data_IF_995919095098
#
_entry.id   IF_995919095098
#
_cell.length_a   1.000
_cell.length_b   1.000
_cell.length_c   1.000
_cell.angle_alpha   90.00
_cell.angle_beta   90.00
_cell.angle_gamma   90.00
#
_symmetry.space_group_name_H-M   'P 1'
#
loop_
_entity.id
_entity.type
_entity.pdbx_description
1 polymer ?
#
# COMPACT_ATOMS: atom_id res chain seq x y z
N UNK A 1 6.59 5.88 22.33
CA UNK A 1 5.80 4.81 21.47
C UNK A 1 5.00 3.41 22.75
N UNK A 2 4.27 2.97 23.22
CA UNK A 2 3.66 1.54 23.42
C UNK A 2 4.58 0.73 22.79
N UNK A 3 5.22 -0.11 23.56
CA UNK A 3 6.17 -1.37 23.80
C UNK A 3 5.47 -2.29 22.96
N UNK A 4 4.16 -2.66 23.06
CA UNK A 4 3.01 -3.55 22.79
C UNK A 4 2.61 -2.95 21.33
N UNK A 5 2.45 -1.78 20.55
CA UNK A 5 2.17 -1.57 19.48
C UNK A 5 3.66 -1.62 18.40
N UNK A 6 4.60 -0.93 19.02
CA UNK A 6 5.58 -1.94 17.74
C UNK A 6 6.44 -2.92 18.10
N UNK A 7 6.19 -4.26 18.95
CA UNK A 7 5.96 -5.16 19.04
C UNK A 7 4.85 -6.00 17.88
N UNK A 8 3.57 -5.82 17.83
CA UNK A 8 2.56 -5.78 16.91
C UNK A 8 2.99 -5.41 15.46
N UNK A 9 3.79 -4.11 15.39
CA UNK A 9 4.32 -4.07 13.70
C UNK A 9 5.52 -4.92 13.30
N UNK A 10 6.06 -5.05 14.50
CA UNK A 10 7.65 -6.26 14.25
C UNK A 10 6.79 -7.46 13.75
N UNK A 11 5.82 -7.66 14.50
CA UNK A 11 5.05 -9.41 13.77
C UNK A 11 4.90 -9.13 12.47
N UNK A 12 5.06 -10.27 11.41
CA UNK A 12 4.60 -10.41 10.06
C UNK A 12 3.39 -10.83 10.32
N UNK A 13 2.37 -10.25 8.72
CA UNK A 13 1.09 -10.60 8.70
C UNK A 13 1.31 -11.97 7.65
N UNK A 14 0.33 -12.37 7.31
CA UNK A 14 0.38 -13.52 6.28
C UNK A 14 1.24 -13.03 5.06
N UNK A 15 0.70 -11.69 4.82
CA UNK A 15 1.13 -11.19 2.93
C UNK A 15 2.76 -10.76 3.60
N UNK A 16 3.16 -10.32 4.79
CA UNK A 16 4.18 -9.57 4.81
C UNK A 16 5.83 -10.60 5.07
N UNK A 17 4.94 -11.83 5.59
CA UNK A 17 5.99 -12.93 5.56
C UNK A 17 7.05 -13.53 4.55
N UNK A 18 8.48 -13.12 4.98
CA UNK A 18 9.43 -13.67 3.83
C UNK A 18 9.27 -15.46 3.81
N UNK A 19 8.74 -15.62 4.39
CA UNK A 19 9.15 -17.38 5.00
C UNK A 19 10.94 -17.75 4.80
N UNK A 20 11.28 -18.88 4.12
CA UNK A 20 12.58 -18.88 4.03
C UNK A 20 13.49 -18.08 3.84
N UNK A 21 13.18 -17.02 3.25
CA UNK A 21 14.23 -15.65 3.08
C UNK A 21 14.17 -14.69 3.97
N UNK A 22 13.57 -14.81 5.16
CA UNK A 22 13.99 -13.96 6.39
C UNK A 22 15.36 -13.43 6.55
N UNK A 23 16.55 -14.55 6.73
CA UNK A 23 17.78 -14.11 7.15
C UNK A 23 18.61 -13.63 6.23
N UNK A 24 18.21 -13.86 4.53
CA UNK A 24 18.28 -13.26 3.51
C UNK A 24 18.50 -12.11 3.57
N UNK A 25 17.33 -11.35 3.63
CA UNK A 25 16.65 -10.16 3.95
C UNK A 25 17.27 -9.52 4.90
N UNK A 26 17.48 -9.62 5.84
CA UNK A 26 18.09 -9.33 7.19
C UNK A 26 19.42 -9.04 6.93
N UNK A 27 20.25 -10.39 6.38
CA UNK A 27 21.50 -9.91 6.39
C UNK A 27 22.30 -9.69 4.96
N UNK A 28 22.09 -9.97 3.66
CA UNK A 28 22.51 -9.29 2.68
C UNK A 28 22.20 -7.95 1.71
N UNK A 29 20.89 -7.25 2.59
CA UNK A 29 20.40 -6.67 2.14
C UNK A 29 20.39 -4.67 2.76
N UNK A 30 21.08 -3.86 2.56
CA UNK A 30 21.63 -2.62 3.19
C UNK A 30 20.70 -2.09 4.61
N UNK A 31 21.10 -1.83 5.39
CA UNK A 31 20.74 -0.86 6.69
C UNK A 31 20.08 -0.14 6.00
N UNK A 32 20.39 0.94 5.68
CA UNK A 32 19.63 2.30 5.22
C UNK A 32 18.50 2.09 4.48
N UNK A 33 17.33 2.35 4.76
CA UNK A 33 16.02 2.62 4.02
C UNK A 33 15.81 3.01 2.82
N UNK A 34 16.62 4.03 2.00
CA UNK A 34 16.56 4.77 1.40
C UNK A 34 16.99 3.40 0.18
N UNK A 35 18.41 3.12 0.64
CA UNK A 35 18.77 2.12 -0.64
C UNK A 35 17.96 0.76 -0.80
N UNK A 36 16.97 0.23 0.09
CA UNK A 36 16.18 -0.63 0.22
C UNK A 36 15.22 -0.33 -0.56
N UNK A 37 14.51 0.76 -0.54
CA UNK A 37 13.25 1.04 -1.05
C UNK A 37 14.55 1.37 -2.97
N UNK A 38 15.06 2.31 -2.91
CA UNK A 38 15.30 2.00 -4.27
C UNK A 38 15.69 0.24 -5.16
N UNK A 39 16.43 -0.59 -4.03
CA UNK A 39 16.47 -2.13 -4.90
C UNK A 39 14.99 -2.85 -4.94
N UNK A 40 14.07 -2.29 -4.00
CA UNK A 40 12.95 -2.93 -4.55
C UNK A 40 12.27 -2.22 -5.19
N UNK A 41 12.27 -1.27 -5.93
CA UNK A 41 11.98 -0.48 -6.86
C UNK A 41 12.61 -1.15 -8.30
N UNK A 42 14.59 -1.44 -7.80
CA UNK A 42 15.32 -1.82 -9.37
C UNK A 42 14.38 -3.91 -9.57
N UNK A 43 13.55 -4.12 -8.73
CA UNK A 43 13.09 -5.36 -8.57
C UNK A 43 12.10 -5.87 -9.07
N UNK A 44 11.16 -4.57 -9.01
CA UNK A 44 9.77 -4.40 -9.50
C UNK A 44 9.45 -3.36 -10.35
N UNK A 45 8.19 -3.66 -10.94
CA UNK A 45 7.73 -2.65 -12.28
C UNK A 45 6.37 -2.75 -11.87
N UNK A 46 5.82 -1.21 -11.61
CA UNK A 46 4.37 -0.96 -11.74
C UNK A 46 3.47 -1.56 -12.95
N UNK A 47 2.46 -2.03 -12.41
CA UNK A 47 1.15 -3.03 -13.46
C UNK A 47 1.33 -2.02 -14.87
N UNK A 48 1.09 -0.27 -14.32
CA UNK A 48 0.54 1.21 -14.85
C UNK A 48 1.64 1.37 -15.98
N UNK A 49 2.78 0.75 -15.67
CA UNK A 49 3.79 1.48 -16.27
C UNK A 49 4.22 0.62 -18.02
N UNK A 50 3.72 -0.70 -17.73
CA UNK A 50 3.56 -1.46 -18.87
C UNK A 50 2.24 -0.77 -19.76
N UNK A 51 0.96 -0.46 -19.13
CA UNK A 51 0.07 0.30 -20.15
C UNK A 51 0.65 1.27 -20.54
N UNK A 52 1.16 2.15 -19.83
CA UNK A 52 1.89 2.72 -20.83
C UNK A 52 2.56 2.91 -21.75
N UNK A 53 3.91 1.97 -21.64
CA UNK A 53 4.82 1.79 -22.81
C UNK A 53 5.75 2.75 -22.51
N UNK A 54 6.57 2.50 -22.76
CA UNK A 54 8.09 3.71 -23.56
C UNK A 54 7.51 5.19 -23.79
N UNK A 55 6.57 5.39 -23.53
CA UNK A 55 5.97 6.52 -24.07
C UNK A 55 5.40 7.39 -23.21
N UNK A 56 5.50 9.39 -23.68
CA UNK A 56 5.13 10.27 -22.96
C UNK A 56 5.60 10.28 -21.65
N UNK A 57 4.99 10.25 -20.22
CA UNK A 57 6.11 10.41 -19.26
C UNK A 57 6.94 9.32 -18.34
N UNK A 58 6.71 8.10 -19.57
CA UNK A 58 7.56 6.88 -19.49
C UNK A 58 8.39 6.85 -19.90
N UNK A 59 8.94 7.90 -21.00
CA UNK A 59 10.31 8.32 -21.84
C UNK A 59 11.39 8.77 -20.62
N UNK A 60 10.88 9.61 -19.99
CA UNK A 60 12.31 10.07 -19.02
C UNK A 60 12.36 9.12 -18.32
N UNK A 61 11.26 8.42 -17.87
CA UNK A 61 11.58 7.34 -16.18
C UNK A 61 12.35 6.43 -16.59
N UNK A 62 13.50 6.02 -15.53
CA UNK A 62 14.52 4.93 -15.89
C UNK A 62 14.11 4.11 -15.86
N UNK A 63 13.00 3.45 -15.86
CA UNK A 63 12.23 1.84 -15.80
C UNK A 63 12.79 0.89 -16.93
N UNK A 64 13.85 1.21 -17.89
CA UNK A 64 14.79 0.78 -19.30
C UNK A 64 13.11 0.63 -20.41
N UNK A 65 13.39 -0.58 -21.07
CA UNK A 65 12.10 -1.07 -22.15
C UNK A 65 10.93 -1.70 -22.11
N UNK A 66 9.82 -0.94 -21.70
CA UNK A 66 8.74 -2.12 -21.48
C UNK A 66 8.09 -2.38 -22.52
N UNK A 67 9.07 -2.68 -24.12
CA UNK A 67 8.61 -3.52 -24.81
C UNK A 67 9.05 -5.09 -24.90
N UNK A 68 9.96 -5.37 -23.83
CA UNK A 68 10.67 -5.52 -23.70
C UNK A 68 9.85 -6.91 -22.13
N UNK A 69 9.23 -6.45 -22.00
CA UNK A 69 8.55 -6.92 -20.92
C UNK A 69 7.21 -7.87 -21.74
N UNK A 70 6.90 -9.16 -21.35
CA UNK A 70 5.96 -10.08 -22.29
C UNK A 70 4.00 -9.64 -21.84
N UNK A 71 3.64 -9.27 -22.61
CA UNK A 71 2.07 -8.81 -22.34
C UNK A 71 1.71 -9.64 -21.18
N UNK A 72 1.92 -11.50 -21.25
CA UNK A 72 0.92 -12.09 -20.35
C UNK A 72 1.29 -12.22 -18.85
N UNK A 73 2.55 -11.72 -18.77
CA UNK A 73 3.04 -10.90 -17.72
C UNK A 73 2.09 -10.04 -16.82
N UNK A 74 1.61 -9.12 -17.46
CA UNK A 74 0.82 -8.15 -16.25
C UNK A 74 -0.05 -8.57 -15.99
N UNK A 75 -0.87 -9.65 -15.18
CA UNK A 75 -1.39 -10.29 -14.33
C UNK A 75 -0.57 -10.84 -13.14
N UNK A 76 0.90 -10.53 -13.15
CA UNK A 76 1.73 -11.58 -12.54
C UNK A 76 1.10 -11.32 -11.50
N UNK A 77 1.00 -9.93 -10.58
CA UNK A 77 0.77 -9.86 -9.15
C UNK A 77 -0.42 -10.57 -8.74
N UNK A 78 -1.52 -11.16 -8.91
CA UNK A 78 -2.03 -12.02 -8.94
C UNK A 78 -1.86 -13.32 -8.59
N UNK A 79 -0.34 -13.80 -8.74
CA UNK A 79 0.14 -14.64 -8.76
C UNK A 79 1.20 -15.21 -7.41
N UNK A 80 1.45 -13.63 -7.07
CA UNK A 80 2.26 -12.93 -6.13
C UNK A 80 1.43 -12.64 -5.42
N UNK A 81 0.49 -13.04 -4.03
CA UNK A 81 -0.25 -12.22 -3.12
C UNK A 81 0.55 -11.91 -2.05
N UNK A 82 1.86 -12.65 -1.37
CA UNK A 82 2.45 -12.53 -0.56
C UNK A 82 3.95 -12.15 -0.54
N UNK A 83 4.85 -11.54 0.01
CA UNK A 83 5.94 -11.58 0.48
C UNK A 83 6.49 -12.43 -0.15
N UNK A 84 6.89 -13.91 0.78
CA UNK A 84 7.29 -14.88 0.22
C UNK A 84 7.20 -15.58 -1.17
N UNK A 85 6.01 -15.47 -1.97
CA UNK A 85 5.93 -15.64 -3.39
C UNK A 85 6.60 -15.06 -4.34
N UNK A 86 6.33 -13.59 -3.94
CA UNK A 86 7.57 -12.58 -4.77
C UNK A 86 8.88 -13.20 -4.93
N UNK A 87 9.48 -12.78 -3.54
CA UNK A 87 10.48 -13.57 -3.20
C UNK A 87 10.87 -15.21 -3.86
N UNK A 88 10.54 -15.49 -3.95
CA UNK A 88 10.08 -16.99 -4.35
C UNK A 88 10.38 -16.72 -5.88
N UNK A 89 9.62 -16.01 -6.38
CA UNK A 89 9.88 -16.06 -8.25
C UNK A 89 11.31 -15.04 -8.88
N UNK A 90 11.63 -14.12 -7.12
CA UNK A 90 12.39 -13.52 -7.59
C UNK A 90 13.83 -14.19 -7.23
N UNK A 91 14.15 -14.87 -6.80
CA UNK A 91 15.03 -16.06 -6.61
C UNK A 91 15.01 -17.63 -7.87
N UNK A 92 13.83 -17.72 -8.36
CA UNK A 92 14.11 -18.36 -9.61
C UNK A 92 14.55 -17.76 -10.69
N UNK A 93 13.69 -16.40 -10.22
CA UNK A 93 14.59 -15.78 -12.31
C UNK A 93 16.21 -15.70 -11.96
N UNK A 94 16.49 -15.51 -10.31
CA UNK A 94 18.44 -15.16 -9.79
C UNK A 94 18.55 -15.29 -8.62
N UNK A 95 19.49 -16.33 -8.13
CA UNK A 95 19.74 -16.73 -7.27
C UNK A 95 20.53 -15.55 -6.17
N UNK A 96 20.79 -14.12 -7.18
CA UNK A 96 20.90 -13.01 -6.10
C UNK A 96 19.76 -12.29 -5.22
N UNK A 97 18.67 -12.76 -5.74
CA UNK A 97 17.52 -12.55 -4.76
C UNK A 97 17.27 -10.79 -5.20
N UNK A 98 17.34 -10.44 -3.86
CA UNK A 98 16.82 -8.60 -4.18
C UNK A 98 18.51 -7.81 -4.01
N UNK A 99 19.41 -8.30 -4.41
CA UNK A 99 20.50 -7.73 -4.11
C UNK A 99 20.86 -6.60 -5.32
N UNK A 100 20.67 -7.20 -6.31
CA UNK A 100 20.83 -5.86 -6.93
C UNK A 100 20.29 -5.40 -8.46
N UNK A 101 20.57 -4.86 -9.44
CA UNK A 101 19.23 -4.25 -10.20
C UNK A 101 19.04 -5.22 -11.62
N UNK A 102 17.80 -5.45 -11.65
CA UNK A 102 17.47 -6.69 -12.36
C UNK A 102 17.26 -5.43 -13.70
N UNK A 103 17.45 -6.11 -14.45
CA UNK A 103 16.41 -5.46 -16.07
C UNK A 103 14.95 -5.61 -16.28
N UNK A 104 14.53 -4.90 -17.27
CA UNK A 104 13.42 -4.68 -16.70
C UNK A 104 12.35 -5.75 -16.83
N UNK A 105 12.87 -6.41 -18.07
CA UNK A 105 12.39 -7.88 -18.23
C UNK A 105 12.08 -8.80 -17.09
N UNK A 106 13.19 -8.29 -16.29
CA UNK A 106 13.55 -9.74 -15.21
C UNK A 106 12.55 -9.32 -13.84
N UNK A 107 12.35 -7.98 -13.74
CA UNK A 107 11.82 -7.39 -12.81
C UNK A 107 10.21 -8.12 -12.60
N UNK A 108 9.54 -8.48 -11.20
CA UNK A 108 8.31 -8.88 -11.10
C UNK A 108 7.01 -7.54 -11.89
N UNK A 109 6.24 -8.18 -12.11
CA UNK A 109 5.19 -7.02 -12.27
C UNK A 109 4.21 -7.37 -11.13
N UNK A 110 4.09 -6.17 -10.63
CA UNK A 110 3.30 -5.99 -9.46
C UNK A 110 2.50 -4.54 -9.50
N UNK A 111 1.81 -4.18 -8.75
CA UNK A 111 1.11 -3.01 -7.95
C UNK A 111 1.71 -2.57 -6.92
N UNK A 112 1.37 -0.83 -6.24
CA UNK A 112 1.72 -0.49 -5.34
C UNK A 112 1.69 -1.04 -4.16
N UNK A 113 0.87 -1.91 -3.85
CA UNK A 113 0.28 -3.02 -2.52
C UNK A 113 1.33 -3.77 -2.21
N UNK A 114 1.80 -4.47 -3.66
CA UNK A 114 2.69 -5.50 -3.31
C UNK A 114 4.14 -5.05 -3.05
N UNK A 115 4.87 -3.56 -3.67
CA UNK A 115 5.74 -3.45 -3.43
C UNK A 115 6.10 -2.50 -1.66
N UNK A 116 4.98 -2.31 -1.35
CA UNK A 116 4.60 -1.63 -0.21
C UNK A 116 4.76 -3.33 0.87
N UNK A 117 4.06 -4.27 0.47
CA UNK A 117 4.37 -5.65 1.47
C UNK A 117 5.95 -5.90 1.35
N UNK A 118 6.77 -5.99 0.13
CA UNK A 118 8.22 -6.34 0.15
C UNK A 118 8.80 -5.40 1.36
N UNK A 119 8.28 -4.30 1.02
CA UNK A 119 9.34 -3.01 1.30
C UNK A 119 9.09 -3.76 3.16
N UNK A 120 7.87 -3.75 3.44
CA UNK A 120 7.61 -3.85 4.89
C UNK A 120 8.12 -5.04 5.52
N UNK A 121 7.67 -6.20 4.46
CA UNK A 121 8.94 -7.60 4.94
C UNK A 121 10.01 -7.69 5.07
N UNK A 122 10.73 -7.02 4.20
CA UNK A 122 12.02 -6.64 4.40
C UNK A 122 12.82 -5.59 5.48
N UNK A 123 11.94 -4.40 6.05
CA UNK A 123 12.06 -3.77 7.55
C UNK A 123 12.05 -4.61 8.30
N UNK A 124 10.32 -5.49 8.55
CA UNK A 124 10.50 -6.44 9.17
C UNK A 124 11.41 -7.60 10.09
N UNK A 125 12.03 -8.12 8.43
CA UNK A 125 13.35 -8.63 9.29
C UNK A 125 14.02 -8.75 9.84
N UNK A 126 14.30 -6.97 9.13
CA UNK A 126 15.66 -6.16 9.96
C UNK A 126 15.55 -5.82 11.34
N UNK A 127 14.06 -6.12 12.16
CA UNK A 127 13.11 -5.97 13.38
C UNK A 127 12.75 -4.62 13.49
N UNK A 128 12.35 -3.68 12.22
CA UNK A 128 12.46 -2.51 12.40
C UNK A 128 10.43 -2.23 12.18
N UNK A 129 9.83 -1.48 13.14
CA UNK A 129 8.62 -2.19 13.44
C UNK A 129 8.15 -1.22 11.81
N UNK A 130 6.79 -1.74 11.42
CA UNK A 130 6.69 -1.64 10.13
C UNK A 130 5.10 -1.86 9.80
N UNK A 131 4.21 -0.73 9.39
CA UNK A 131 3.26 -0.84 8.79
C UNK A 131 2.71 -0.74 7.23
N UNK A 132 2.03 -1.31 6.54
CA UNK A 132 1.99 -1.04 5.50
C UNK A 132 0.30 0.11 5.56
N UNK A 133 0.23 0.89 5.05
CA UNK A 133 -1.00 2.05 5.17
C UNK A 133 -1.18 1.68 3.45
N UNK A 134 -3.00 2.10 3.68
CA UNK A 134 -3.70 2.50 2.33
C UNK A 134 -4.09 4.01 1.84
N UNK A 135 -4.14 4.42 0.92
CA UNK A 135 -4.76 5.49 0.75
C UNK A 135 -5.04 6.16 -0.36
N UNK A 136 -4.61 7.25 -0.60
CA UNK A 136 -4.33 8.00 -1.77
C UNK A 136 -3.50 8.98 -2.34
N UNK A 137 -3.27 8.92 -3.19
CA UNK A 137 -1.32 9.85 -3.48
C UNK A 137 -1.83 11.02 -4.48
N UNK A 138 -2.24 12.07 -4.23
CA UNK A 138 -2.45 13.35 -4.89
C UNK A 138 -1.08 13.85 -5.21
N UNK A 139 0.49 13.64 -5.34
CA UNK A 139 1.40 13.45 -5.87
C UNK A 139 1.63 12.87 -7.57
N UNK A 140 0.41 12.06 -6.89
CA UNK A 140 0.89 11.47 -8.92
C UNK A 140 -0.52 12.29 -9.90
N UNK A 141 -0.44 13.04 -9.83
CA UNK A 141 -1.06 13.66 -10.40
C UNK A 141 -0.16 14.61 -11.44
N UNK A 142 0.07 13.78 -12.17
CA UNK A 142 1.18 13.93 -13.42
C UNK A 142 0.63 14.63 -14.70
N UNK A 143 -0.54 14.85 -14.48
CA UNK A 143 -1.64 15.51 -16.28
C UNK A 143 -2.57 16.41 -16.19
N UNK A 144 -3.39 16.49 -17.16
CA UNK A 144 -3.96 17.72 -17.74
C UNK A 144 -5.39 17.24 -17.04
N UNK A 145 -5.45 16.06 -16.00
CA UNK A 145 -7.46 15.92 -15.45
C UNK A 145 -7.20 16.61 -13.82
N UNK A 146 -6.65 17.59 -13.73
CA UNK A 146 -6.83 18.32 -12.72
C UNK A 146 -6.15 17.97 -11.11
N UNK A 147 -6.36 18.66 -10.12
CA UNK A 147 -6.05 17.84 -8.60
C UNK A 147 -6.88 16.30 -8.55
N UNK A 148 -6.28 15.50 -8.55
CA UNK A 148 -6.61 13.83 -8.44
C UNK A 148 -5.92 13.45 -7.47
N UNK A 149 -6.35 12.79 -7.30
CA UNK A 149 -5.70 11.98 -5.48
C UNK A 149 -6.11 10.02 -6.16
N UNK A 150 -5.06 9.59 -6.63
CA UNK A 150 -5.00 8.17 -6.67
C UNK A 150 -4.71 7.31 -5.69
N UNK A 151 -5.96 5.96 -5.53
CA UNK A 151 -5.58 4.61 -4.78
C UNK A 151 -4.02 4.24 -5.07
N UNK A 152 -3.82 4.41 -3.75
CA UNK A 152 -1.97 4.29 -3.42
C UNK A 152 -1.73 3.62 -1.92
N UNK A 153 -0.57 2.98 -2.03
CA UNK A 153 -0.07 2.35 -0.86
C UNK A 153 1.39 2.82 -0.55
N UNK A 154 1.52 2.92 0.64
CA UNK A 154 2.67 3.15 1.26
C UNK A 154 3.40 2.74 2.36
N UNK A 155 4.22 2.51 3.09
CA UNK A 155 4.40 1.94 4.26
C UNK A 155 5.08 3.32 4.95
N UNK A 156 4.71 3.05 6.73
CA UNK A 156 5.11 3.87 7.82
C UNK A 156 6.38 2.93 8.51
N UNK A 157 7.59 3.03 8.92
CA UNK A 157 8.16 2.54 9.65
C UNK A 157 9.25 3.17 11.11
N UNK A 158 8.97 2.66 11.72
CA UNK A 158 9.25 3.36 13.88
C UNK A 158 10.96 3.63 13.35
N UNK A 159 10.74 5.23 13.19
CA UNK A 159 12.31 5.74 13.40
C UNK A 159 12.74 5.89 14.59
N UNK A 160 13.53 4.80 15.51
CA UNK A 160 13.92 4.49 17.10
C UNK A 160 14.52 5.70 17.38
N UNK A 161 15.36 6.55 16.44
CA UNK A 161 16.24 7.38 16.93
C UNK A 161 15.79 9.29 16.92
N UNK A 162 14.58 9.00 16.07
CA UNK A 162 13.22 10.66 16.11
C UNK A 162 12.23 10.32 16.67
N UNK A 163 11.99 9.02 17.45
CA UNK A 163 10.70 8.66 18.25
C UNK A 163 9.16 8.80 17.40
N UNK A 164 9.42 8.38 16.12
CA UNK A 164 8.49 9.08 15.42
C UNK A 164 8.27 7.46 14.40
N UNK A 165 6.94 8.13 13.30
CA UNK A 165 6.47 7.38 12.58
C UNK A 165 7.40 7.81 11.09
N UNK A 166 8.38 7.43 10.10
CA UNK A 166 8.41 7.73 8.89
C UNK A 166 7.53 7.13 7.64
N UNK A 167 6.68 8.06 6.99
CA UNK A 167 6.36 7.77 5.78
C UNK A 167 7.02 7.76 4.57
N UNK A 168 6.29 6.46 4.28
CA UNK A 168 7.98 6.23 2.81
C UNK A 168 7.07 5.73 1.37
N UNK A 169 7.21 5.69 0.37
CA UNK A 169 6.77 5.52 -0.56
C UNK A 169 7.66 4.58 -1.41
N UNK A 170 8.37 3.48 -1.63
CA UNK A 170 8.64 2.88 -2.37
C UNK A 170 8.31 2.63 -4.39
N UNK A 171 7.08 2.78 -3.99
CA UNK A 171 6.91 2.77 -5.76
C UNK A 171 7.00 3.80 -6.42
N UNK A 172 7.24 5.29 -5.83
CA UNK A 172 6.95 6.76 -6.31
C UNK A 172 9.03 6.23 -6.80
N UNK A 173 9.98 5.78 -6.25
CA UNK A 173 11.29 6.17 -6.92
C UNK A 173 11.28 6.02 -8.15
N UNK A 174 11.80 6.98 -8.44
CA UNK A 174 12.35 7.50 -10.34
C UNK A 174 11.17 8.24 -10.85
N UNK A 175 10.11 8.14 -10.08
CA UNK A 175 9.16 9.41 -10.39
C UNK A 175 9.34 10.64 -10.26
N UNK A 176 8.88 12.11 -11.03
CA UNK A 176 9.63 13.23 -10.86
C UNK A 176 8.10 14.03 -9.95
N UNK A 177 8.42 13.58 -8.49
CA UNK A 177 7.72 13.88 -7.77
C UNK A 177 8.56 14.79 -7.22
N UNK A 178 8.00 16.20 -6.44
CA UNK A 178 8.41 17.05 -5.91
C UNK A 178 8.33 17.03 -4.59
N UNK A 179 8.43 15.79 -3.86
CA UNK A 179 9.08 15.65 -2.51
C UNK A 179 9.87 14.65 -2.01
N UNK A 180 10.05 15.04 -0.34
CA UNK A 180 11.22 13.39 -0.20
C UNK A 180 10.11 12.56 -0.18
N UNK A 181 10.43 11.34 -0.87
CA UNK A 181 9.40 10.26 -0.42
C UNK A 181 10.05 8.89 0.52
N UNK A 182 11.32 8.81 0.75
CA UNK A 182 11.55 8.40 2.24
C UNK A 182 11.42 9.57 3.89
N UNK A 183 11.03 10.71 3.38
CA UNK A 183 10.54 11.02 4.52
C UNK A 183 8.90 12.20 4.38
N UNK A 184 7.97 11.77 3.95
CA UNK A 184 7.17 12.24 3.41
C UNK A 184 6.27 13.10 4.31
N UNK A 185 6.37 14.74 4.30
CA UNK A 185 6.16 15.60 4.93
C UNK A 185 4.35 15.41 5.53
N UNK A 186 3.70 15.70 6.39
CA UNK A 186 2.29 15.81 6.81
C UNK A 186 1.52 16.15 6.08
N UNK A 187 0.59 15.56 5.04
CA UNK A 187 -0.34 16.04 4.02
C UNK A 187 -0.58 15.53 3.02
N UNK A 188 1.18 15.53 2.65
CA UNK A 188 1.58 14.52 1.40
C UNK A 188 1.01 13.30 0.99
N UNK A 189 0.52 12.69 1.67
CA UNK A 189 -1.03 11.32 1.49
C UNK A 189 -1.98 11.42 1.71
N UNK A 190 -2.98 11.44 1.28
CA UNK A 190 -4.48 11.59 1.46
C UNK A 190 -4.74 10.33 2.36
N UNK A 191 -4.33 10.13 3.62
CA UNK A 191 -5.05 9.22 4.67
C UNK A 191 -6.58 9.25 4.49
N UNK A 192 -7.14 8.03 4.34
CA UNK A 192 -8.44 7.55 4.07
C UNK A 192 -9.83 8.07 5.06
N UNK A 193 -9.04 7.72 6.67
CA UNK A 193 -9.90 8.39 6.97
C UNK A 193 -10.12 10.06 7.48
N UNK A 194 -8.91 10.71 7.29
CA UNK A 194 -9.24 12.10 7.22
C UNK A 194 -10.07 12.33 5.78
N UNK A 195 -9.89 11.97 4.87
CA UNK A 195 -10.97 11.81 3.82
C UNK A 195 -12.30 11.79 3.95
N UNK A 196 -12.66 10.85 4.41
CA UNK A 196 -13.96 10.27 4.82
C UNK A 196 -14.52 11.30 5.39
N UNK A 197 -13.99 11.72 6.78
CA UNK A 197 -14.62 12.56 7.54
C UNK A 197 -14.44 14.03 7.23
N UNK A 198 -13.31 14.49 6.33
CA UNK A 198 -13.57 15.76 5.36
C UNK A 198 -14.92 15.83 3.97
N UNK A 199 -14.73 14.41 3.78
CA UNK A 199 -16.20 14.32 2.91
C UNK A 199 -17.23 14.62 3.43
N UNK A 200 -17.35 13.53 4.37
CA UNK A 200 -18.85 13.41 5.07
C UNK A 200 -19.05 15.15 5.78
N UNK A 201 -18.18 16.06 6.02
CA UNK A 201 -18.40 17.11 6.59
C UNK A 201 -18.54 18.64 5.44
N UNK A 202 -18.76 17.98 4.32
CA UNK A 202 -18.45 18.79 3.04
C UNK A 202 -17.28 19.63 2.29
N UNK A 203 -16.66 19.16 3.60
CA UNK A 203 -14.94 20.28 3.30
C UNK A 203 -14.10 19.73 1.77
N UNK A 204 -14.12 18.73 1.25
CA UNK A 204 -13.39 18.40 0.24
C UNK A 204 -14.09 17.60 -0.95
N UNK A 205 -14.21 17.83 -2.36
CA UNK A 205 -14.97 17.33 -3.21
C UNK A 205 -14.20 15.59 -3.18
N UNK A 206 -15.42 14.71 -3.03
CA UNK A 206 -14.85 13.24 -3.07
C UNK A 206 -14.38 12.65 -4.78
N UNK A 207 -15.13 13.68 -5.63
CA UNK A 207 -14.85 13.29 -7.25
C UNK A 207 -13.56 13.30 -7.49
N UNK A 208 -12.45 13.76 -6.50
CA UNK A 208 -10.65 13.95 -7.25
C UNK A 208 -10.54 12.35 -6.74
N UNK A 209 -10.84 11.67 -6.18
CA UNK A 209 -10.26 10.39 -5.68
C UNK A 209 -10.96 9.37 -6.54
N UNK A 210 -9.79 8.47 -7.37
CA UNK A 210 -10.05 7.86 -7.87
C UNK A 210 -9.17 6.67 -7.92
N UNK A 211 -9.40 5.12 -8.33
CA UNK A 211 -8.40 4.00 -8.17
C UNK A 211 -7.49 3.46 -9.77
N UNK A 212 -7.44 4.79 -10.72
CA UNK A 212 -6.99 4.58 -11.96
C UNK A 212 -8.07 3.73 -12.78
N UNK A 213 -8.87 3.23 -12.58
CA UNK A 213 -10.24 2.45 -13.27
C UNK A 213 -10.99 3.98 -12.91
N UNK A 214 -12.23 3.52 -13.88
CA UNK A 214 -13.37 4.68 -14.01
C UNK A 214 -14.35 4.51 -12.43
N UNK A 215 -13.41 3.99 -11.37
CA UNK A 215 -14.44 4.18 -10.26
C UNK A 215 -13.83 5.54 -9.60
N UNK A 216 -14.94 6.14 -8.94
CA UNK A 216 -14.36 7.59 -8.61
C UNK A 216 -15.01 8.47 -7.47
N UNK A 217 -14.63 8.77 -6.23
CA UNK A 217 -15.52 9.75 -5.56
C UNK A 217 -15.50 8.79 -4.49
N UNK A 218 -16.72 8.54 -3.34
CA UNK A 218 -16.82 8.10 -1.88
C UNK A 218 -16.85 7.26 -1.67
N UNK A 219 -16.70 5.99 -2.73
CA UNK A 219 -16.68 4.61 -2.73
C UNK A 219 -15.09 4.41 -2.90
N UNK A 220 -14.09 5.34 -3.23
CA UNK A 220 -13.10 5.02 -3.16
C UNK A 220 -11.93 5.14 -1.89
N UNK A 221 -12.69 6.30 -1.58
CA UNK A 221 -12.47 6.77 -0.14
C UNK A 221 -12.49 5.65 1.28
N UNK A 222 -13.86 4.62 0.44
CA UNK A 222 -14.43 3.80 1.73
C UNK A 222 -13.40 2.32 1.40
N UNK A 223 -13.03 2.41 0.04
CA UNK A 223 -12.30 1.28 -0.17
C UNK A 223 -10.91 1.23 0.38
N UNK A 224 -10.27 2.43 0.35
CA UNK A 224 -9.20 3.13 1.16
C UNK A 224 -8.96 3.17 2.49
N UNK A 225 -10.11 3.16 3.41
CA UNK A 225 -10.37 3.26 4.37
C UNK A 225 -10.81 1.70 5.21
N UNK A 226 -11.36 0.93 4.38
CA UNK A 226 -11.56 -0.67 4.71
C UNK A 226 -10.00 -1.42 4.84
N UNK A 227 -9.03 -0.98 3.55
CA UNK A 227 -7.60 -1.73 3.38
C UNK A 227 -6.89 -0.89 4.37
N UNK A 228 -6.76 0.72 4.44
CA UNK A 228 -6.11 1.03 6.11
C UNK A 228 -6.65 0.32 6.68
N UNK A 229 -7.36 0.16 7.72
CA UNK A 229 -7.98 -0.46 8.57
C UNK A 229 -7.40 -1.92 8.83
N UNK A 230 -7.05 -2.75 7.89
CA UNK A 230 -7.00 -4.15 8.00
C UNK A 230 -5.17 -3.84 7.93
N UNK A 231 -5.21 -3.46 7.04
CA UNK A 231 -3.52 -3.17 6.91
C UNK A 231 -2.82 -2.51 8.28
N UNK A 232 -3.48 -2.25 9.23
CA UNK A 232 -3.01 -1.12 10.41
C UNK A 232 -3.27 -2.45 11.67
N UNK A 233 -3.84 -3.96 11.04
CA UNK A 233 -4.40 -5.25 12.08
C UNK A 233 -3.16 -6.12 11.48
N UNK A 234 -2.34 -5.93 10.92
CA UNK A 234 -1.48 -6.90 10.10
C UNK A 234 -2.09 -7.76 9.82
N UNK A 235 -2.96 -7.28 8.41
CA UNK A 235 -4.29 -7.96 7.65
C UNK A 235 -4.03 -7.03 6.28
N UNK A 236 -3.00 -6.73 5.39
CA UNK A 236 -2.78 -6.07 3.82
C UNK A 236 -3.33 -6.97 3.00
N UNK A 237 -4.88 -6.81 2.88
CA UNK A 237 -5.94 -8.10 2.12
C UNK A 237 -5.06 -7.15 0.76
N UNK A 238 -5.75 -8.36 -0.13
CA UNK A 238 -5.40 -8.23 -1.62
C UNK A 238 -6.83 -7.21 -2.11
N UNK A 239 -6.72 -6.60 -3.07
CA UNK A 239 -7.48 -5.97 -3.87
C UNK A 239 -9.10 -6.77 -3.95
N UNK A 240 -10.24 -6.00 -4.06
CA UNK A 240 -11.33 -6.16 -4.09
C UNK A 240 -12.34 -7.43 -2.94
N UNK A 241 -11.25 -7.68 -1.67
CA UNK A 241 -11.97 -8.28 -0.48
C UNK A 241 -11.93 -6.69 0.44
N UNK A 242 -13.44 -6.50 0.88
CA UNK A 242 -14.67 -5.65 1.24
C UNK A 242 -14.95 -6.06 2.22
N UNK A 243 -15.22 -5.48 3.40
CA UNK A 243 -16.48 -5.32 4.11
C UNK A 243 -17.72 -5.26 3.26
N UNK A 244 -19.01 -5.76 3.28
CA UNK A 244 -20.14 -5.64 2.87
C UNK A 244 -20.47 -4.07 2.44
N UNK A 245 -20.43 -3.26 3.32
CA UNK A 245 -20.07 -1.65 3.54
C UNK A 245 -19.45 -1.20 2.10
N UNK A 246 -18.41 -2.05 1.74
CA UNK A 246 -17.45 -1.36 0.47
C UNK A 246 -17.83 -2.01 -0.78
N UNK A 247 -19.08 -2.97 -1.20
CA UNK A 247 -19.97 -3.28 -1.84
C UNK A 247 -20.36 -1.87 -3.08
N UNK A 248 -20.23 -1.91 -4.17
CA UNK A 248 -21.08 -1.15 -5.11
C UNK A 248 -22.61 -0.84 -4.72
N UNK A 249 -23.14 -2.12 -4.68
CA UNK A 249 -24.52 -2.57 -4.55
C UNK A 249 -25.08 -1.93 -3.34
N UNK A 250 -23.98 -2.39 -2.36
CA UNK A 250 -24.56 -1.62 -0.49
C UNK A 250 -24.86 0.03 -0.64
N UNK A 251 -23.24 0.05 -0.83
CA UNK A 251 -23.11 1.49 -0.57
C UNK A 251 -23.48 2.22 -0.95
N UNK A 252 -24.22 2.17 -2.24
CA UNK A 252 -25.81 3.17 -2.22
C UNK A 252 -26.11 3.47 -1.37
N UNK A 253 -26.75 2.07 -0.53
CA UNK A 253 -28.08 1.56 0.21
C UNK A 253 -27.49 2.03 1.85
N UNK A 254 -26.60 2.70 2.05
CA UNK A 254 -26.04 2.26 3.39
C UNK A 254 -26.94 3.72 4.03
N UNK A 255 -27.70 2.52 5.63
CA UNK A 255 -28.23 3.25 6.25
C UNK A 255 -27.68 4.61 7.00
N UNK A 256 -28.35 5.18 7.95
CA UNK A 256 -27.56 6.07 8.57
C UNK A 256 -26.68 5.41 10.05
N UNK A 257 -27.28 4.66 10.26
CA UNK A 257 -26.91 3.73 11.36
C UNK A 257 -25.40 3.00 10.76
N UNK A 258 -25.30 2.87 10.06
CA UNK A 258 -24.18 2.12 8.93
C UNK A 258 -23.11 3.08 8.58
N UNK A 259 -23.45 4.09 8.04
CA UNK A 259 -22.60 5.12 8.00
C UNK A 259 -21.90 5.90 9.06
N UNK A 260 -22.93 5.91 10.78
CA UNK A 260 -22.18 6.05 11.84
C UNK A 260 -21.16 5.09 12.41
N UNK A 261 -21.40 3.78 12.10
CA UNK A 261 -20.52 2.55 12.45
C UNK A 261 -19.14 3.05 11.66
N UNK A 262 -19.37 3.44 10.35
CA UNK A 262 -18.04 3.98 9.66
C UNK A 262 -17.49 5.28 9.93
N UNK A 263 -18.28 6.19 10.30
CA UNK A 263 -17.79 7.50 10.78
C UNK A 263 -16.56 7.14 12.11
N UNK A 264 -17.43 6.32 12.99
CA UNK A 264 -16.52 6.08 13.96
C UNK A 264 -15.20 5.50 13.83
N UNK A 265 -15.59 4.32 12.97
CA UNK A 265 -14.14 3.69 12.69
C UNK A 265 -13.15 4.83 11.91
N UNK A 266 -13.99 6.08 10.76
CA UNK A 266 -12.60 6.59 10.26
C UNK A 266 -12.10 7.77 11.80
N UNK A 267 -12.83 8.20 12.73
CA UNK A 267 -12.36 8.65 13.67
C UNK A 267 -11.50 7.94 14.92
N UNK A 268 -11.33 6.52 14.89
CA UNK A 268 -10.79 6.09 15.43
C UNK A 268 -8.77 5.96 14.71
N UNK A 269 -9.62 6.03 13.05
CA UNK A 269 -8.02 5.34 12.31
C UNK A 269 -7.45 7.09 11.65
N UNK A 270 -7.71 8.03 12.46
CA UNK A 270 -7.29 9.23 12.83
C UNK A 270 -6.29 8.98 13.38
N UNK A 271 -6.10 8.55 14.54
CA UNK A 271 -4.76 8.36 15.20
C UNK A 271 -4.84 6.56 16.06
N UNK A 272 -4.30 6.02 15.34
CA UNK A 272 -4.63 4.28 15.38
C UNK A 272 -3.96 3.52 16.29
N UNK A 273 -2.43 4.56 16.71
CA UNK A 273 -1.77 4.05 18.04
C UNK A 273 -2.41 4.32 18.81
N UNK A 274 -3.40 5.41 19.69
CA UNK A 274 -3.73 6.03 20.76
C UNK A 274 -4.68 5.13 20.06
N UNK A 275 -5.80 4.96 19.97
CA UNK A 275 -6.87 3.90 19.41
C UNK A 275 -6.67 2.21 19.35
N UNK A 276 -5.63 2.08 19.14
CA UNK A 276 -5.25 0.61 18.91
C UNK A 276 -5.85 -0.67 19.54
N UNK A 277 -6.14 -0.21 21.26
CA UNK A 277 -6.76 -1.42 21.81
C UNK A 277 -8.64 -1.66 21.01
N UNK A 278 -9.19 -0.31 20.60
CA UNK A 278 -10.05 -0.12 20.04
C UNK A 278 -10.13 -0.56 19.02
N UNK A 279 -9.27 -0.54 18.05
CA UNK A 279 -9.28 -0.69 16.62
C UNK A 279 -8.88 -2.56 16.38
N UNK A 280 -8.30 -3.06 17.63
CA UNK A 280 -7.96 -4.74 17.89
C UNK A 280 -9.83 -5.15 18.14
N UNK A 281 -10.05 -4.93 19.23
CA UNK A 281 -11.26 -5.29 19.31
C UNK A 281 -12.16 -4.93 18.47
N UNK A 282 -12.42 -3.91 17.82
CA UNK A 282 -13.35 -3.65 16.50
C UNK A 282 -12.97 -5.15 15.37
N UNK A 283 -11.55 -5.10 14.88
CA UNK A 283 -11.27 -6.05 14.03
C UNK A 283 -11.52 -7.40 14.45
N UNK A 284 -11.63 -7.99 15.49
CA UNK A 284 -11.63 -9.04 16.13
C UNK A 284 -13.08 -9.74 16.45
N UNK A 285 -14.68 -8.69 16.27
CA UNK A 285 -15.91 -9.01 16.91
C UNK A 285 -16.53 -8.06 16.35
N UNK A 286 -16.48 -7.00 15.48
CA UNK A 286 -17.58 -6.24 14.27
C UNK A 286 -17.14 -7.26 13.17
N UNK A 287 -18.27 -7.79 12.98
CA UNK A 287 -18.83 -8.88 11.56
C UNK A 287 -18.77 -7.89 10.15
N UNK A 288 -19.33 -6.39 10.71
CA UNK A 288 -19.65 -5.87 9.86
C UNK A 288 -18.74 -4.86 9.27
N UNK A 289 -17.47 -5.05 9.34
CA UNK A 289 -16.04 -4.60 9.07
C UNK A 289 -15.08 -5.96 8.96
N UNK A 290 -15.66 -7.40 8.33
CA UNK A 290 -14.90 -8.54 8.11
C UNK A 290 -14.47 -7.85 6.61
N UNK A 291 -13.88 -8.69 6.46
CA UNK A 291 -13.41 -8.80 4.40
C UNK A 291 -14.49 -10.23 4.32
N UNK A 292 -15.03 -10.00 3.59
CA UNK A 292 -15.95 -11.02 2.20
C UNK A 292 -15.60 -10.83 0.87
N UNK A 293 -15.15 -12.09 0.48
CA UNK A 293 -15.09 -12.33 -1.18
C UNK A 293 -16.46 -12.27 -1.09
N UNK A 294 -16.70 -11.63 -3.04
CA UNK A 294 -17.68 -12.10 -3.73
C UNK A 294 -18.30 -13.53 -3.38
N UNK A 295 -17.71 -14.51 -3.71
CA UNK A 295 -18.32 -15.56 -3.74
C UNK A 295 -18.69 -16.17 -2.34
N UNK A 296 -18.55 -15.40 -1.41
CA UNK A 296 -18.84 -16.14 -0.05
C UNK A 296 -20.20 -15.64 0.80
N UNK A 297 -20.89 -14.70 -0.01
CA UNK A 297 -22.08 -14.44 0.55
C UNK A 297 -23.61 -15.30 0.04
#
# INVERSE_FOLDING_TARGET
MDGKILDHYRQFSLFTNPGLYKDSLAKELPDDVVAIGKLVKMNTIHRMMLAMGNTGPNADLKFGDMSKVPWWRQPEDDNLPTAAAMLAELYRRDPRGLTFERRVEDRIVVTCRFVSILMASILKSKGIPTRVRSGNAPYFDLGPLGKVSVDHWIDQYWNAAEERWVTIDADAVFLPVDLDIFDQPDGAFDFPAKAWLDMRAGKIDPMRFHNGKPERGPIVILWSLFYDFHSVMNNETIYMHNPIYGRPEKFGQLMASELAKIDNLAQLMLDPDKNFDELVRIFETDRDFRLVHGALI
#
